data_IF_871093347498
#
_entry.id   IF_871093347498
#
_cell.length_a   1.000
_cell.length_b   1.000
_cell.length_c   1.000
_cell.angle_alpha   90.00
_cell.angle_beta   90.00
_cell.angle_gamma   90.00
#
_symmetry.space_group_name_H-M   'P 1'
#
loop_
_entity.id
_entity.type
_entity.pdbx_description
1 polymer ?
#
# COMPACT_ATOMS: atom_id res chain seq x y z
N UNK A 1 -17.62 20.32 -5.84
CA UNK A 1 -17.30 19.07 -5.32
C UNK A 1 -15.81 18.88 -5.26
N UNK A 2 -15.47 18.06 -4.72
CA UNK A 2 -13.53 17.35 -4.83
C UNK A 2 -14.21 16.15 -5.14
N UNK A 3 -13.35 15.83 -5.61
CA UNK A 3 -13.28 13.88 -6.24
C UNK A 3 -12.38 13.38 -5.34
N UNK A 4 -13.18 12.21 -4.74
CA UNK A 4 -12.40 11.46 -3.72
C UNK A 4 -12.02 10.42 -4.01
N UNK A 5 -10.55 9.10 -3.68
CA UNK A 5 -10.62 8.30 -4.03
C UNK A 5 -10.61 7.23 -2.74
N UNK A 6 -11.18 5.94 -2.67
CA UNK A 6 -10.52 5.26 -1.96
C UNK A 6 -9.32 4.30 -2.13
N UNK A 7 -7.85 4.02 -1.81
CA UNK A 7 -7.31 3.70 -1.70
C UNK A 7 -6.48 2.58 -0.77
N UNK A 8 -6.30 2.16 -1.63
CA UNK A 8 -5.73 0.46 -0.85
C UNK A 8 -4.13 0.38 -0.50
N UNK A 9 -3.66 0.73 0.85
CA UNK A 9 -2.22 0.68 1.08
C UNK A 9 -1.97 -0.58 1.45
N UNK A 10 -0.43 -1.30 1.07
CA UNK A 10 -0.04 -2.33 1.61
C UNK A 10 1.01 -2.54 2.23
N UNK A 11 1.99 -1.18 1.65
CA UNK A 11 3.15 -1.00 1.81
C UNK A 11 3.15 0.13 2.88
N UNK A 12 4.42 0.86 2.75
CA UNK A 12 4.91 1.96 3.46
C UNK A 12 3.60 2.72 3.91
N UNK A 13 2.66 3.22 2.99
CA UNK A 13 1.66 4.00 2.87
C UNK A 13 0.78 3.48 4.25
N UNK A 14 0.83 2.58 5.01
CA UNK A 14 -0.03 2.04 5.87
C UNK A 14 0.63 2.37 7.19
N UNK A 15 1.87 3.72 6.69
CA UNK A 15 2.21 4.19 8.54
C UNK A 15 1.88 5.92 8.36
N UNK A 16 0.42 5.85 9.51
CA UNK A 16 0.17 6.81 9.60
C UNK A 16 0.66 8.17 9.21
N UNK A 17 2.28 8.00 9.96
CA UNK A 17 2.88 9.53 10.18
C UNK A 17 3.54 9.42 8.72
N UNK A 18 4.13 8.76 8.19
CA UNK A 18 4.58 8.97 7.06
C UNK A 18 3.39 9.51 5.66
N UNK A 19 2.26 9.09 6.12
CA UNK A 19 1.22 9.60 5.09
C UNK A 19 0.31 10.72 5.55
N UNK A 20 0.43 11.15 6.87
CA UNK A 20 0.21 12.42 7.39
C UNK A 20 1.18 13.84 6.89
N UNK A 21 2.76 13.21 6.50
CA UNK A 21 3.63 14.06 5.96
C UNK A 21 3.16 14.25 4.00
N UNK A 22 2.53 12.87 3.38
CA UNK A 22 2.68 12.52 1.72
C UNK A 22 0.82 13.34 1.64
N UNK A 23 0.02 13.69 2.49
CA UNK A 23 -1.53 13.12 2.26
C UNK A 23 -2.20 13.98 3.21
N UNK A 24 -1.84 15.28 3.85
CA UNK A 24 -2.04 15.25 5.17
C UNK A 24 -3.61 15.51 5.29
N UNK A 25 -4.78 15.31 3.99
CA UNK A 25 -6.06 15.54 3.99
C UNK A 25 -6.42 14.08 4.08
N UNK A 26 -5.63 12.64 3.77
CA UNK A 26 -6.26 11.66 3.65
C UNK A 26 -7.13 10.99 5.07
N UNK A 27 -7.99 10.40 4.86
CA UNK A 27 -8.85 9.99 6.31
C UNK A 27 -8.44 8.15 6.00
N UNK A 28 -8.38 7.47 7.13
CA UNK A 28 -8.55 5.97 7.51
C UNK A 28 -9.99 5.89 7.57
N UNK A 29 -10.22 4.72 6.35
CA UNK A 29 -11.65 4.52 6.34
C UNK A 29 -11.62 2.89 6.60
N UNK A 30 -10.73 2.41 7.21
CA UNK A 30 -10.62 1.13 7.48
C UNK A 30 -9.82 -0.16 7.58
N UNK A 31 -9.64 -1.18 7.65
CA UNK A 31 -8.75 -2.31 7.12
C UNK A 31 -9.37 -3.68 6.88
N UNK A 32 -8.70 -4.58 6.19
CA UNK A 32 -9.17 -5.61 5.73
C UNK A 32 -8.28 -6.50 5.32
N UNK A 33 -8.60 -7.74 5.52
CA UNK A 33 -7.28 -8.88 4.14
C UNK A 33 -8.29 -8.96 2.50
N UNK A 34 -7.20 -8.26 1.87
CA UNK A 34 -7.52 -8.76 0.68
C UNK A 34 -7.74 -9.93 0.28
N UNK A 35 -8.57 -10.49 -0.62
CA UNK A 35 -8.44 -11.91 -0.79
C UNK A 35 -7.55 -11.99 -2.17
N UNK A 36 -7.65 -13.27 -2.54
CA UNK A 36 -6.43 -13.37 -3.79
C UNK A 36 -5.53 -13.02 -4.15
N UNK A 37 -4.79 -11.86 -3.41
CA UNK A 37 -3.59 -11.27 -3.48
C UNK A 37 -2.30 -11.68 -2.56
N UNK A 38 -0.87 -11.16 -2.34
CA UNK A 38 -0.29 -11.69 -1.53
C UNK A 38 0.80 -10.54 -1.56
N UNK A 39 1.07 -10.03 -0.13
CA UNK A 39 2.25 -9.31 -0.20
C UNK A 39 3.55 -9.65 -0.15
N UNK A 40 4.31 -9.43 -1.65
CA UNK A 40 5.82 -9.46 -2.13
C UNK A 40 6.52 -8.53 -2.43
N UNK A 41 7.97 -8.65 -2.32
CA UNK A 41 9.27 -7.29 -1.90
C UNK A 41 10.13 -7.21 -3.29
N UNK A 42 9.95 -6.49 -3.94
CA UNK A 42 11.00 -6.38 -5.10
C UNK A 42 11.61 -5.15 -4.71
N UNK A 43 12.35 -5.10 -3.45
CA UNK A 43 13.30 -4.24 -3.39
C UNK A 43 12.39 -3.26 -2.43
N UNK A 44 10.69 -3.04 -3.19
CA UNK A 44 9.71 -2.64 -2.01
C UNK A 44 8.58 -3.42 -2.23
N UNK A 45 7.60 -2.56 -1.69
CA UNK A 45 6.43 -3.62 -1.38
C UNK A 45 6.01 -3.49 -2.68
N UNK A 46 5.34 -4.30 -3.00
CA UNK A 46 4.15 -4.90 -4.26
C UNK A 46 2.94 -6.17 -3.91
N UNK A 47 2.16 -6.19 -4.48
CA UNK A 47 1.50 -7.27 -4.36
C UNK A 47 1.14 -7.96 -5.59
N UNK A 48 0.93 -9.12 -5.52
CA UNK A 48 0.58 -10.21 -7.20
C UNK A 48 -1.09 -10.87 -6.82
N UNK A 49 -1.71 -10.95 -8.08
CA UNK A 49 -2.15 -12.07 -7.98
C UNK A 49 -2.08 -13.72 -7.68
N UNK A 50 -2.46 -14.06 -5.83
CA UNK A 50 -2.47 -15.33 -5.80
C UNK A 50 -3.89 -15.71 -5.19
N UNK A 51 -4.00 -17.04 -5.79
CA UNK A 51 -5.64 -17.32 -5.74
C UNK A 51 -5.58 -17.90 -3.88
N UNK A 52 -6.54 -17.68 -3.18
CA UNK A 52 -6.45 -18.86 -1.62
C UNK A 52 -5.64 -17.81 -0.65
N UNK A 53 -4.78 -16.66 -1.12
CA UNK A 53 -4.25 -15.56 -0.61
C UNK A 53 -5.21 -14.67 -0.17
N UNK A 54 -4.01 -14.02 0.98
CA UNK A 54 -4.23 -12.47 1.54
C UNK A 54 -3.71 -11.68 1.85
N UNK A 55 -4.10 -10.20 1.14
CA UNK A 55 -3.04 -9.56 1.91
C UNK A 55 -3.73 -8.12 2.69
N UNK A 56 -3.31 -7.79 3.74
CA UNK A 56 -3.49 -6.86 4.79
C UNK A 56 -3.38 -5.69 3.62
N UNK A 57 -4.63 -5.05 3.99
CA UNK A 57 -4.54 -3.01 3.43
C UNK A 57 -5.32 -2.62 4.41
N UNK A 58 -5.09 -1.22 4.38
CA UNK A 58 -5.53 0.00 5.19
C UNK A 58 -6.15 0.21 3.79
N UNK A 59 -7.45 0.98 4.29
CA UNK A 59 -8.42 1.40 3.59
C UNK A 59 -8.04 3.52 3.65
N UNK A 60 -7.71 3.83 2.36
CA UNK A 60 -7.68 5.25 2.60
C UNK A 60 -8.50 6.33 2.05
N UNK A 61 -9.57 7.05 2.40
CA UNK A 61 -10.32 8.33 1.84
C UNK A 61 -9.39 9.38 0.94
N UNK A 62 -8.99 9.74 0.10
CA UNK A 62 -7.90 10.51 -0.37
C UNK A 62 -8.31 11.66 -1.58
N UNK A 63 -8.02 12.93 -1.71
CA UNK A 63 -8.21 13.78 -2.65
C UNK A 63 -6.98 13.55 -3.91
N UNK A 64 -7.79 14.55 -4.50
CA UNK A 64 -6.85 14.66 -6.28
C UNK A 64 -5.43 15.30 -6.05
N UNK A 65 -5.34 16.14 -4.96
CA UNK A 65 -3.93 16.35 -4.50
C UNK A 65 -3.07 15.29 -3.99
N UNK A 66 -3.64 14.39 -2.98
CA UNK A 66 -2.96 12.96 -2.29
C UNK A 66 -2.91 12.42 -3.16
N UNK A 67 -3.64 12.32 -4.05
CA UNK A 67 -3.23 11.09 -5.40
C UNK A 67 -2.00 11.86 -6.12
N UNK A 68 -1.88 13.09 -6.74
CA UNK A 68 -0.70 13.27 -7.34
C UNK A 68 0.43 13.49 -6.32
N UNK A 69 0.46 13.66 -4.89
CA UNK A 69 1.64 13.36 -4.14
C UNK A 69 1.80 11.53 -4.22
N UNK A 70 0.89 10.93 -4.18
CA UNK A 70 0.98 9.61 -4.10
C UNK A 70 2.08 8.74 -5.17
N UNK A 71 1.31 9.29 -6.31
CA UNK A 71 2.16 9.48 -7.67
C UNK A 71 3.69 9.65 -7.69
N UNK A 72 4.08 10.65 -7.58
CA UNK A 72 5.36 11.77 -7.05
C UNK A 72 6.28 10.33 -6.47
N UNK A 73 5.63 10.20 -5.10
CA UNK A 73 6.15 9.21 -4.26
C UNK A 73 6.31 7.90 -4.93
N UNK A 74 5.23 7.32 -5.27
CA UNK A 74 5.34 5.58 -5.99
C UNK A 74 6.24 5.86 -7.49
N UNK A 75 6.41 6.74 -7.98
CA UNK A 75 7.10 6.80 -8.88
C UNK A 75 5.96 6.46 -10.24
N UNK A 76 5.02 6.92 -10.28
CA UNK A 76 4.25 6.52 -11.33
C UNK A 76 4.15 7.26 -12.93
N UNK A 77 3.96 7.03 -13.84
CA UNK A 77 3.99 5.46 -14.02
C UNK A 77 5.02 4.68 -14.69
N UNK A 78 6.29 5.06 -14.08
CA UNK A 78 7.09 4.25 -14.41
C UNK A 78 7.77 2.76 -13.29
N UNK A 79 7.70 3.55 -12.36
CA UNK A 79 7.89 2.16 -11.14
C UNK A 79 6.85 1.60 -10.93
N UNK A 80 5.80 1.92 -10.36
CA UNK A 80 4.29 1.18 -10.34
C UNK A 80 3.84 2.05 -11.60
N UNK A 81 1.89 1.57 -11.61
CA UNK A 81 0.91 1.82 -12.16
C UNK A 81 0.15 1.89 -11.42
N UNK A 82 -0.89 2.27 -11.80
CA UNK A 82 -2.04 2.25 -11.22
C UNK A 82 -3.22 1.29 -11.43
N UNK A 83 -4.04 0.86 -10.67
CA UNK A 83 -4.92 -0.68 -10.31
C UNK A 83 -6.14 0.11 -9.66
N UNK A 84 -7.02 -0.85 -10.14
CA UNK A 84 -8.28 -0.73 -9.48
C UNK A 84 -9.06 -2.16 -9.13
N UNK A 85 -9.00 -1.94 -7.85
CA UNK A 85 -9.68 -3.65 -7.53
C UNK A 85 -10.67 -3.32 -6.19
N UNK A 86 -12.10 -4.21 -6.83
CA UNK A 86 -13.44 -3.72 -6.88
C UNK A 86 -13.82 -2.37 -6.61
N UNK A 87 -13.66 -1.26 -7.20
CA UNK A 87 -13.18 0.37 -7.03
C UNK A 87 -12.34 1.25 -5.80
N UNK A 88 -11.56 0.54 -5.06
CA UNK A 88 -10.36 0.80 -4.97
C UNK A 88 -9.51 1.02 -5.92
N UNK A 89 -8.34 2.14 -5.62
CA UNK A 89 -7.07 2.40 -6.52
C UNK A 89 -6.15 1.78 -5.87
N UNK A 90 -5.00 1.29 -6.23
CA UNK A 90 -4.34 0.63 -5.68
C UNK A 90 -2.44 1.17 -6.36
N UNK A 91 -1.46 0.61 -6.07
CA UNK A 91 -0.23 0.75 -6.92
C UNK A 91 0.47 -0.94 -7.04
N UNK A 92 0.79 -0.88 -8.36
CA UNK A 92 1.41 -2.40 -8.31
C UNK A 92 2.92 -2.14 -9.39
N UNK A 93 3.22 -2.47 -9.08
CA UNK A 93 4.85 -2.65 -9.41
C UNK A 93 5.26 -3.09 -10.96
N UNK A 94 5.88 -2.36 -11.83
CA UNK A 94 5.92 -2.80 -13.39
C UNK A 94 6.84 -4.12 -13.25
N UNK A 95 7.70 -4.00 -12.64
CA UNK A 95 8.74 -5.45 -11.90
C UNK A 95 8.36 -6.54 -11.80
N UNK A 96 8.74 -7.79 -12.17
CA UNK A 96 8.34 -8.98 -11.75
C UNK A 96 9.66 -9.84 -10.39
N UNK A 97 10.59 -9.01 -10.54
CA UNK A 97 11.70 -9.37 -9.93
C UNK A 97 11.44 -9.21 -8.53
N UNK A 98 11.39 -10.61 -7.61
CA UNK A 98 12.03 -10.43 -5.70
C UNK A 98 13.35 -10.05 -5.44
N UNK A 99 13.18 -8.88 -4.75
CA UNK A 99 13.99 -8.64 -3.95
C UNK A 99 13.88 -8.33 -2.40
N UNK A 100 15.00 -8.33 -1.74
CA UNK A 100 14.23 -8.40 -0.65
C UNK A 100 14.44 -6.58 0.08
N UNK A 101 13.61 -6.44 0.61
CA UNK A 101 13.10 -4.48 1.14
C UNK A 101 14.78 -4.31 2.47
N UNK A 102 15.14 -3.11 2.14
CA UNK A 102 16.24 -2.74 3.35
C UNK A 102 15.47 -2.76 4.39
N UNK A 103 15.95 -2.96 6.08
CA UNK A 103 15.42 -3.49 7.25
C UNK A 103 14.94 -1.61 7.53
N UNK A 104 15.24 -0.53 7.01
CA UNK A 104 14.35 0.48 7.74
C UNK A 104 13.37 0.79 7.36
N UNK A 105 12.89 0.44 5.75
CA UNK A 105 11.82 0.75 5.02
C UNK A 105 10.94 -0.66 5.69
N UNK A 106 11.15 -1.73 6.43
CA UNK A 106 10.22 -2.76 6.49
C UNK A 106 10.17 -2.16 8.37
N UNK A 107 10.76 -2.12 8.70
CA UNK A 107 10.40 -1.38 10.43
C UNK A 107 9.47 -0.07 9.71
N UNK A 108 9.45 1.07 9.16
CA UNK A 108 8.21 1.34 8.50
C UNK A 108 6.68 0.87 8.05
N UNK A 109 6.80 -0.37 7.77
CA UNK A 109 5.81 -1.36 7.24
C UNK A 109 5.15 -1.64 8.89
N UNK A 110 6.02 -2.18 9.48
CA UNK A 110 5.93 -3.08 10.42
C UNK A 110 5.34 -1.75 11.45
N UNK A 111 5.71 -1.01 11.91
CA UNK A 111 4.90 0.54 12.28
C UNK A 111 3.41 0.53 11.36
N UNK A 112 3.12 0.78 10.37
CA UNK A 112 2.56 0.50 9.66
C UNK A 112 1.23 -0.45 9.93
N UNK A 113 1.28 -1.70 10.09
CA UNK A 113 0.85 -2.48 10.39
C UNK A 113 -0.28 -2.32 11.87
N UNK A 114 0.87 -1.89 12.66
CA UNK A 114 0.22 -1.74 14.35
C UNK A 114 -0.38 -0.56 14.10
N UNK A 115 -0.19 0.35 13.21
CA UNK A 115 -1.06 1.71 13.15
C UNK A 115 -2.57 1.24 12.67
N UNK A 116 -2.91 0.40 11.88
CA UNK A 116 -4.13 -0.32 11.06
C UNK A 116 -4.42 -1.70 12.15
N UNK A 117 -3.52 -1.82 13.02
CA UNK A 117 -3.97 -3.01 13.52
C UNK A 117 -4.05 -4.06 12.66
N UNK A 118 -3.55 -4.30 11.51
CA UNK A 118 -2.95 -5.83 10.94
C UNK A 118 -2.32 -6.94 11.22
N UNK A 119 -2.62 -8.00 11.17
CA UNK A 119 -1.59 -9.44 11.63
C UNK A 119 -0.60 -9.62 11.20
N UNK A 120 0.88 -9.29 11.66
CA UNK A 120 2.26 -8.72 11.24
C UNK A 120 2.63 -10.24 11.08
N UNK A 121 2.03 -11.20 10.74
CA UNK A 121 2.16 -12.72 10.17
C UNK A 121 2.79 -12.56 9.19
N UNK A 122 1.73 -12.22 8.30
CA UNK A 122 1.50 -11.88 6.70
C UNK A 122 2.56 -10.92 6.46
N UNK A 123 3.24 -9.96 7.18
CA UNK A 123 4.37 -9.14 6.57
C UNK A 123 5.61 -10.59 6.99
N UNK A 124 5.81 -10.86 7.75
CA UNK A 124 7.30 -11.88 8.18
C UNK A 124 6.81 -13.23 7.18
N UNK A 125 5.81 -13.07 6.20
CA UNK A 125 5.94 -14.75 5.68
C UNK A 125 6.46 -14.16 4.12
N UNK A 126 6.16 -12.67 3.72
CA UNK A 126 6.56 -11.87 2.58
C UNK A 126 8.30 -11.76 2.55
N UNK A 127 9.02 -11.70 3.86
CA UNK A 127 9.96 -11.82 3.80
C UNK A 127 11.25 -12.96 3.71
#
# INVERSE_FOLDING_TARGET
MQREWLYLAYGSNLNVKQMEIRCPRAKIMGSFLLPNYKLVFRGVADIEESEGDYCPVGLWKITRKCLGALDRYEGYPTLYRREDIGGCMTYMMNSSNYSEPSWGYLETIKNGYRDFDLPEEYLSRAV
#
